data_IF_205999821314
#
_entry.id   IF_205999821314
#
_cell.length_a   1.000
_cell.length_b   1.000
_cell.length_c   1.000
_cell.angle_alpha   90.00
_cell.angle_beta   90.00
_cell.angle_gamma   90.00
#
_symmetry.space_group_name_H-M   'P 1'
#
loop_
_entity.id
_entity.type
_entity.pdbx_description
1 polymer ?
#
# COMPACT_ATOMS: atom_id res chain seq x y z
N UNK A 1 -12.79 -8.49 5.98
CA UNK A 1 -12.66 -7.21 5.58
C UNK A 1 -12.83 -7.45 3.87
N UNK A 2 -13.99 -6.78 3.89
CA UNK A 2 -13.97 -6.43 2.01
C UNK A 2 -13.09 -6.13 1.19
N UNK A 3 -13.08 -5.75 -0.19
CA UNK A 3 -11.87 -5.67 -0.78
C UNK A 3 -11.56 -4.33 -0.49
N UNK A 4 -13.21 -3.18 -0.07
CA UNK A 4 -12.47 -1.84 0.57
C UNK A 4 -11.78 -1.56 1.55
N UNK A 5 -11.25 -2.40 2.26
CA UNK A 5 -10.49 -2.71 3.18
C UNK A 5 -8.83 -3.04 3.43
N UNK A 6 -8.44 -2.89 2.25
CA UNK A 6 -6.76 -3.59 1.40
C UNK A 6 -6.17 -2.24 1.84
N UNK A 7 -6.44 -1.29 1.76
CA UNK A 7 -5.70 0.18 2.10
C UNK A 7 -5.53 0.01 3.28
N UNK A 8 -6.38 0.52 4.00
CA UNK A 8 -6.69 0.57 5.43
C UNK A 8 -6.24 -0.90 6.42
N UNK A 9 -5.88 -1.89 6.08
CA UNK A 9 -5.46 -3.24 6.51
C UNK A 9 -3.68 -2.92 6.25
N UNK A 10 -3.59 -2.96 4.95
CA UNK A 10 -1.75 -2.50 4.53
C UNK A 10 -1.24 -1.27 5.20
N UNK A 11 -1.73 -0.34 5.76
CA UNK A 11 -1.63 0.91 6.28
C UNK A 11 -1.14 0.52 7.93
N UNK A 12 -2.19 -0.26 8.61
CA UNK A 12 -2.53 -0.27 9.93
C UNK A 12 -1.51 -1.58 9.70
N UNK A 13 -0.57 -2.27 8.91
CA UNK A 13 0.48 -3.53 9.21
C UNK A 13 1.81 -2.50 9.04
N UNK A 14 1.99 -1.48 8.44
CA UNK A 14 2.51 -0.43 8.27
C UNK A 14 3.19 0.19 9.76
N UNK A 15 1.99 0.42 10.27
CA UNK A 15 2.29 1.48 10.88
C UNK A 15 2.51 0.53 12.26
N UNK A 16 1.76 -0.47 12.56
CA UNK A 16 1.97 -1.20 13.43
C UNK A 16 3.79 -1.63 13.73
N UNK A 17 4.29 -1.78 12.05
CA UNK A 17 5.77 -2.34 12.57
C UNK A 17 6.69 -1.08 12.79
N UNK A 18 6.37 -0.19 12.28
CA UNK A 18 7.24 0.85 12.28
C UNK A 18 7.29 1.41 13.60
N UNK A 19 5.83 1.41 13.89
CA UNK A 19 5.64 2.55 15.15
C UNK A 19 5.87 1.30 16.61
N UNK A 20 6.08 -0.08 16.19
CA UNK A 20 6.47 -0.61 17.46
C UNK A 20 4.76 -0.95 18.51
N UNK A 21 3.63 -0.57 18.16
CA UNK A 21 2.68 -0.42 18.88
C UNK A 21 1.52 -1.06 17.88
N UNK A 22 0.36 -1.83 18.31
CA UNK A 22 -0.75 -2.33 16.92
C UNK A 22 -1.68 -1.09 17.10
N UNK A 23 -1.96 -0.87 15.77
CA UNK A 23 -2.74 -0.23 15.38
C UNK A 23 -3.09 -1.27 14.57
N UNK A 24 -4.82 -0.94 14.44
CA UNK A 24 -5.40 -1.87 14.42
C UNK A 24 -6.44 -1.53 12.45
N UNK A 25 -6.87 -2.39 11.58
CA UNK A 25 -7.09 -1.66 10.42
C UNK A 25 -8.60 -1.03 10.91
N UNK A 26 -9.33 -1.24 11.80
CA UNK A 26 -10.10 -0.45 11.70
C UNK A 26 -9.94 0.63 12.05
N UNK A 27 -9.40 0.71 13.30
CA UNK A 27 -8.71 2.68 13.58
C UNK A 27 -8.15 3.06 11.99
N UNK A 28 -7.44 2.44 11.73
CA UNK A 28 -7.22 3.05 9.86
C UNK A 28 -8.52 3.47 9.36
N UNK A 29 -9.32 2.68 9.20
CA UNK A 29 -10.58 3.04 8.50
C UNK A 29 -11.11 4.37 9.05
N UNK A 30 -11.49 3.89 10.56
CA UNK A 30 -12.21 5.09 10.89
C UNK A 30 -11.58 6.37 10.67
N UNK A 31 -10.41 6.61 10.62
CA UNK A 31 -9.74 7.88 10.76
C UNK A 31 -10.05 8.48 8.83
N UNK A 32 -9.49 7.34 8.26
CA UNK A 32 -10.04 7.89 6.94
C UNK A 32 -11.16 7.91 6.26
N UNK A 33 -12.29 7.29 7.24
CA UNK A 33 -13.61 7.20 7.03
C UNK A 33 -14.77 8.86 7.12
N UNK A 34 -13.83 9.20 8.56
CA UNK A 34 -14.44 10.21 9.24
C UNK A 34 -13.73 11.63 9.37
N UNK A 35 -12.48 12.00 8.88
CA UNK A 35 -11.53 12.52 8.83
C UNK A 35 -10.82 12.92 7.55
N UNK A 36 -11.01 12.26 6.27
CA UNK A 36 -11.16 12.51 4.66
C UNK A 36 -11.85 11.85 3.91
N UNK A 37 -11.79 12.78 2.93
CA UNK A 37 -12.73 12.22 1.56
C UNK A 37 -12.46 11.42 0.72
N UNK A 38 -11.27 9.94 1.39
CA UNK A 38 -10.11 9.36 0.87
C UNK A 38 -10.52 7.91 0.67
N UNK A 39 -11.97 7.88 1.19
CA UNK A 39 -12.30 6.11 1.88
C UNK A 39 -13.95 5.98 1.83
N UNK A 40 -14.34 5.42 1.17
CA UNK A 40 -15.68 5.18 0.37
C UNK A 40 -16.19 6.51 0.64
N UNK A 41 -16.12 7.30 0.37
CA UNK A 41 -16.70 8.95 0.33
C UNK A 41 -17.49 9.33 -1.07
N UNK A 42 -17.11 8.47 -2.21
CA UNK A 42 -17.41 8.40 -3.61
C UNK A 42 -18.64 7.22 -3.89
N UNK A 43 -19.13 7.33 -5.09
CA UNK A 43 -19.65 6.31 -5.43
C UNK A 43 -18.81 5.15 -5.80
N UNK A 44 -17.43 5.04 -5.75
CA UNK A 44 -16.58 4.23 -5.59
C UNK A 44 -16.18 3.45 -4.50
N UNK A 45 -16.38 2.54 -4.22
CA UNK A 45 -15.64 1.55 -2.75
C UNK A 45 -13.97 2.04 -2.77
N UNK A 46 -13.24 2.14 -1.64
CA UNK A 46 -11.79 2.20 -1.72
C UNK A 46 -11.47 3.59 -1.10
N UNK A 47 -9.90 3.31 -1.19
CA UNK A 47 -8.74 4.78 -0.91
C UNK A 47 -8.04 4.61 -1.74
N UNK A 48 -8.12 6.36 -1.92
CA UNK A 48 -7.29 6.89 -2.86
C UNK A 48 -6.00 7.35 -2.46
N UNK A 49 -5.19 7.72 -3.44
CA UNK A 49 -3.67 7.81 -2.99
C UNK A 49 -3.32 8.81 -2.10
N UNK A 50 -4.48 9.82 -2.18
CA UNK A 50 -4.34 10.95 -1.10
C UNK A 50 -4.95 10.54 0.16
N UNK A 51 -5.35 9.24 0.47
CA UNK A 51 -5.66 8.53 1.79
C UNK A 51 -4.42 8.03 2.49
N UNK A 52 -3.86 7.66 1.74
CA UNK A 52 -2.63 6.81 2.04
C UNK A 52 -1.20 8.16 3.06
N UNK A 53 -1.59 9.08 1.87
CA UNK A 53 -0.47 10.55 2.65
C UNK A 53 -1.13 10.90 3.82
N UNK A 54 -2.11 11.04 4.02
CA UNK A 54 -2.93 11.67 4.91
C UNK A 54 -2.58 11.11 6.46
N UNK A 55 -3.47 9.61 5.95
CA UNK A 55 -2.72 9.03 7.18
C UNK A 55 -1.73 8.61 7.36
N UNK A 56 -0.80 8.50 6.65
CA UNK A 56 0.87 8.33 7.42
C UNK A 56 0.74 9.45 8.06
N UNK A 57 0.63 11.07 7.72
CA UNK A 57 1.44 12.23 8.30
C UNK A 57 0.40 12.23 9.79
N UNK A 58 -0.94 11.79 9.77
CA UNK A 58 -2.18 11.53 11.20
C UNK A 58 -1.43 10.48 11.96
N UNK A 59 -0.63 9.93 12.13
CA UNK A 59 0.47 8.98 12.30
C UNK A 59 1.53 9.39 12.72
N UNK A 60 2.14 10.34 12.23
CA UNK A 60 3.48 11.09 12.08
C UNK A 60 4.25 10.42 11.37
N UNK A 61 4.41 9.81 10.16
CA UNK A 61 5.07 9.25 9.67
C UNK A 61 4.67 9.78 8.22
N UNK A 62 6.35 9.73 7.27
CA UNK A 62 6.04 10.27 6.30
C UNK A 62 6.09 9.57 5.34
N UNK A 63 5.75 10.01 3.84
CA UNK A 63 5.62 9.22 2.73
C UNK A 63 6.05 9.49 1.50
N UNK A 64 6.92 8.93 0.31
CA UNK A 64 6.61 9.47 -0.87
C UNK A 64 6.10 8.69 -2.01
N UNK A 65 5.76 9.29 -3.26
CA UNK A 65 5.38 8.33 -3.93
C UNK A 65 6.14 8.10 -5.37
N UNK A 66 6.48 7.37 -5.38
CA UNK A 66 7.43 6.50 -6.54
C UNK A 66 7.15 5.85 -7.50
N UNK A 67 7.81 6.02 -8.54
CA UNK A 67 7.47 5.76 -9.89
C UNK A 67 8.15 5.07 -10.45
N UNK A 68 9.51 4.68 -10.29
CA UNK A 68 10.49 3.97 -11.03
C UNK A 68 10.88 2.71 -10.11
N UNK A 69 10.99 1.96 -10.71
CA UNK A 69 11.88 0.40 -10.10
C UNK A 69 12.75 0.83 -9.34
N UNK A 70 13.89 2.03 -9.65
CA UNK A 70 14.68 2.15 -9.07
C UNK A 70 14.62 2.90 -7.82
N UNK A 71 13.56 3.71 -8.10
CA UNK A 71 13.26 4.59 -6.49
C UNK A 71 12.28 3.71 -5.39
N UNK A 72 12.04 2.58 -5.89
CA UNK A 72 11.13 1.73 -4.91
C UNK A 72 12.71 1.04 -4.48
N UNK A 73 13.28 0.39 -5.60
CA UNK A 73 14.20 -0.42 -4.81
C UNK A 73 15.08 0.33 -3.56
N UNK A 74 15.83 1.35 -3.75
CA UNK A 74 15.92 2.61 -3.02
C UNK A 74 15.81 2.74 -1.76
N UNK A 75 14.37 3.02 -1.82
CA UNK A 75 13.45 3.01 -0.45
C UNK A 75 13.67 2.08 0.75
N UNK A 76 13.19 0.56 -0.12
CA UNK A 76 13.33 -0.43 0.63
C UNK A 76 14.75 -0.92 0.89
N UNK A 77 16.09 -0.72 0.17
CA UNK A 77 17.24 -0.76 1.05
C UNK A 77 17.60 0.30 1.64
N UNK A 78 16.83 1.20 1.64
CA UNK A 78 16.99 2.07 3.02
C UNK A 78 16.07 1.44 4.35
N UNK A 79 15.50 0.36 4.31
CA UNK A 79 14.21 -0.07 5.79
C UNK A 79 13.46 0.56 5.23
N UNK A 80 12.87 1.17 4.27
CA UNK A 80 11.28 1.52 4.20
C UNK A 80 10.36 0.41 4.26
N UNK A 81 8.63 0.72 4.37
CA UNK A 81 7.97 0.16 3.79
C UNK A 81 7.60 0.92 2.61
N UNK A 82 6.80 -0.37 1.53
CA UNK A 82 6.52 0.66 0.18
C UNK A 82 5.05 -0.39 0.41
N UNK A 83 3.84 0.45 0.24
CA UNK A 83 2.42 0.39 -0.74
C UNK A 83 2.68 0.21 -1.70
N UNK A 84 2.02 -0.91 -2.00
CA UNK A 84 1.94 -1.27 -3.68
C UNK A 84 0.83 -1.29 -4.19
N UNK A 85 -0.11 -0.64 -4.92
CA UNK A 85 -1.76 -1.24 -5.67
C UNK A 85 -1.35 -1.57 -6.95
N UNK A 86 -1.47 -2.78 -6.89
CA UNK A 86 -1.58 -3.70 -7.87
C UNK A 86 -2.89 -4.08 -8.59
N UNK A 87 -2.88 -4.62 -10.33
CA UNK A 87 -4.11 -4.61 -11.01
C UNK A 87 -3.79 -6.28 -11.39
N UNK A 88 -4.59 -7.23 -12.02
CA UNK A 88 -4.62 -8.46 -12.27
C UNK A 88 -3.52 -8.81 -11.96
N UNK A 89 -3.51 -9.94 -11.17
CA UNK A 89 -1.94 -10.85 -11.02
C UNK A 89 -2.03 -12.07 -10.23
N UNK A 90 -0.78 -12.49 -9.93
CA UNK A 90 -1.40 -13.54 -8.66
C UNK A 90 -1.70 -12.74 -7.47
N UNK A 91 -2.27 -11.81 -7.25
CA UNK A 91 -2.41 -10.95 -6.22
C UNK A 91 -4.28 -10.49 -6.11
N UNK A 92 -4.75 -10.62 -7.74
CA UNK A 92 -6.11 -10.36 -7.36
C UNK A 92 -6.54 -10.68 -8.76
N UNK A 93 -7.95 -10.58 -9.58
CA UNK A 93 -7.94 -10.75 -10.62
C UNK A 93 -8.53 -10.11 -11.34
N UNK A 94 -8.74 -9.62 -12.11
CA UNK A 94 -9.16 -8.55 -13.54
C UNK A 94 -10.85 -8.65 -12.83
N UNK A 95 -11.31 -7.62 -12.91
CA UNK A 95 -10.78 -6.44 -12.81
C UNK A 95 -10.56 -5.39 -11.60
N UNK A 96 -10.33 -6.40 -10.83
CA UNK A 96 -10.27 -5.57 -9.44
C UNK A 96 -8.69 -4.78 -9.29
N UNK A 97 -8.93 -4.42 -8.45
CA UNK A 97 -7.09 -3.85 -7.96
C UNK A 97 -6.68 -4.03 -6.88
N UNK A 98 -5.48 -4.19 -5.75
CA UNK A 98 -5.57 -5.04 -4.46
C UNK A 98 -4.21 -4.04 -4.11
N UNK A 99 -4.26 -3.54 -2.64
CA UNK A 99 -3.10 -3.03 -1.86
C UNK A 99 -2.31 -4.43 -1.11
N UNK A 100 -0.76 -4.40 -1.34
CA UNK A 100 0.14 -5.08 -0.86
C UNK A 100 1.32 -4.09 -0.25
N UNK A 101 1.66 -4.67 0.75
CA UNK A 101 2.75 -4.26 1.71
C UNK A 101 4.25 -4.77 0.98
N UNK A 102 5.09 -4.10 0.22
CA UNK A 102 6.84 -4.54 0.18
C UNK A 102 7.57 -3.74 1.31
N UNK A 103 8.66 -4.93 1.72
CA UNK A 103 9.55 -4.72 2.68
C UNK A 103 10.75 -5.41 2.25
N UNK A 104 11.71 -4.99 2.34
CA UNK A 104 13.44 -5.66 2.49
C UNK A 104 13.73 -5.99 1.26
N UNK A 105 14.90 -6.05 1.06
CA UNK A 105 15.61 -6.04 -0.59
C UNK A 105 16.54 -6.73 -0.61
N UNK A 106 16.44 -8.27 -1.51
CA UNK A 106 17.13 -8.92 -2.03
C UNK A 106 17.14 -8.86 -3.41
N UNK A 107 18.68 -8.70 -3.95
CA UNK A 107 19.15 -8.94 -5.38
C UNK A 107 17.77 -8.79 -6.62
N UNK A 108 17.29 -7.46 -6.25
CA UNK A 108 15.74 -7.40 -7.17
C UNK A 108 14.58 -7.88 -6.95
N UNK A 109 14.56 -8.50 -5.60
CA UNK A 109 13.62 -8.89 -4.67
C UNK A 109 13.01 -8.43 -3.42
N UNK A 110 11.92 -8.51 -3.52
CA UNK A 110 11.14 -7.54 -2.56
C UNK A 110 9.76 -8.81 -1.49
N UNK A 111 10.29 -8.58 -0.10
CA UNK A 111 9.37 -9.67 0.57
C UNK A 111 7.85 -8.66 0.45
N UNK A 112 6.74 -9.44 0.10
CA UNK A 112 5.34 -9.03 0.28
C UNK A 112 4.72 -9.85 1.17
N UNK A 113 3.56 -8.98 1.84
CA UNK A 113 3.01 -9.43 2.75
C UNK A 113 1.96 -8.85 2.12
N UNK A 114 0.51 -10.08 1.93
CA UNK A 114 -1.00 -9.80 1.30
C UNK A 114 -1.62 -9.35 2.44
N UNK A 115 -2.67 -8.06 2.63
CA UNK A 115 -3.53 -8.14 3.95
C UNK A 115 -4.72 -9.57 3.83
N UNK A 116 -4.94 -9.92 2.41
CA UNK A 116 -5.89 -10.70 2.29
C UNK A 116 -5.62 -11.79 2.13
N UNK A 117 -4.58 -12.57 1.96
CA UNK A 117 -4.47 -13.92 1.84
C UNK A 117 -2.73 -13.97 1.75
N UNK A 118 -2.78 -14.63 3.06
CA UNK A 118 -1.01 -15.03 3.77
C UNK A 118 -0.46 -15.84 2.62
N UNK A 119 -0.70 -16.89 2.14
CA UNK A 119 -0.39 -17.50 1.14
C UNK A 119 0.62 -16.80 -0.16
N UNK A 120 -0.09 -15.56 -0.33
CA UNK A 120 0.63 -14.72 -1.62
C UNK A 120 1.97 -14.35 -0.91
N UNK A 121 2.35 -14.20 0.61
CA UNK A 121 3.36 -13.79 1.26
C UNK A 121 4.68 -14.96 0.72
N UNK A 122 5.92 -13.65 0.41
CA UNK A 122 6.91 -14.28 0.24
C UNK A 122 7.62 -12.89 -0.73
N UNK A 123 9.04 -13.93 -1.61
CA UNK A 123 10.17 -12.78 -2.03
C UNK A 123 9.18 -12.95 -3.58
N UNK A 124 9.16 -11.79 -4.33
CA UNK A 124 9.26 -11.54 -5.61
C UNK A 124 9.59 -10.42 -6.29
N UNK A 125 9.82 -10.63 -7.86
CA UNK A 125 10.55 -9.86 -8.05
C UNK A 125 10.11 -8.14 -8.54
N UNK A 126 10.62 -7.38 -7.99
CA UNK A 126 10.38 -6.07 -8.39
C UNK A 126 9.95 -5.94 -9.94
N UNK A 127 10.69 -6.04 -11.01
CA UNK A 127 10.13 -6.03 -12.12
C UNK A 127 8.21 -6.51 -12.63
N UNK A 128 8.03 -7.86 -11.52
CA UNK A 128 6.76 -8.40 -11.76
C UNK A 128 5.86 -7.29 -11.14
N UNK A 129 6.20 -6.87 -9.68
CA UNK A 129 5.20 -6.14 -8.88
C UNK A 129 5.63 -5.07 -9.55
N UNK A 130 5.93 -4.15 -10.40
CA UNK A 130 5.94 -3.05 -11.24
C UNK A 130 5.47 -2.94 -12.57
N UNK A 131 5.56 -4.21 -12.76
CA UNK A 131 4.94 -4.55 -14.29
C UNK A 131 3.22 -4.96 -13.98
N UNK A 132 2.76 -5.42 -13.12
CA UNK A 132 1.36 -5.32 -12.48
C UNK A 132 0.87 -4.54 -12.06
N UNK A 133 1.27 -3.25 -12.00
CA UNK A 133 1.36 -1.80 -10.99
C UNK A 133 -0.70 -1.51 -11.32
N UNK A 134 -1.28 -0.87 -10.25
CA UNK A 134 -2.77 -0.66 -10.63
C UNK A 134 -2.97 0.65 -11.94
N UNK A 135 -3.51 0.74 -12.75
CA UNK A 135 -3.91 2.02 -13.25
C UNK A 135 -5.06 2.11 -13.04
N UNK A 136 -6.00 1.77 -11.74
CA UNK A 136 -6.85 2.35 -11.54
C UNK A 136 -6.91 4.10 -10.93
N UNK A 137 -7.62 5.07 -11.53
CA UNK A 137 -7.66 6.23 -11.13
C UNK A 137 -7.43 6.74 -9.55
N UNK A 138 -7.92 6.24 -9.04
CA UNK A 138 -8.04 6.25 -6.98
C UNK A 138 -6.73 6.05 -6.82
N UNK A 139 -5.52 4.93 -7.18
CA UNK A 139 -4.60 4.28 -7.29
C UNK A 139 -3.38 5.17 -8.00
N UNK A 140 -3.88 6.00 -9.31
CA UNK A 140 -2.78 6.62 -9.52
C UNK A 140 -2.98 8.06 -9.46
N UNK A 141 -3.92 8.80 -8.59
CA UNK A 141 -4.48 10.02 -8.56
C UNK A 141 -3.02 11.09 -8.44
N UNK A 142 -2.29 10.53 -7.38
CA UNK A 142 -0.91 11.16 -7.27
C UNK A 142 0.62 10.76 -7.99
N UNK A 143 0.09 9.81 -8.96
CA UNK A 143 0.95 9.74 -10.09
C UNK A 143 1.30 8.18 -10.10
N UNK A 144 2.29 7.57 -9.78
CA UNK A 144 2.39 6.31 -9.65
C UNK A 144 1.30 5.49 -8.03
N UNK A 145 1.24 3.68 -8.54
CA UNK A 145 0.07 3.70 -7.47
C UNK A 145 1.80 2.85 -6.37
N UNK A 146 2.83 3.75 -5.97
CA UNK A 146 4.05 3.38 -4.94
C UNK A 146 4.14 4.13 -3.97
N UNK A 147 4.25 3.95 -2.75
CA UNK A 147 4.27 4.78 -1.61
C UNK A 147 5.52 4.05 -0.63
N UNK A 148 6.41 4.59 -0.48
CA UNK A 148 6.81 4.76 0.83
C UNK A 148 6.69 5.45 1.77
N UNK A 149 6.85 4.45 2.96
CA UNK A 149 6.15 5.19 4.41
C UNK A 149 7.39 4.63 5.14
N UNK A 150 7.79 5.92 6.05
CA UNK A 150 8.88 6.02 6.96
C UNK A 150 9.08 7.03 8.16
N UNK A 151 9.74 6.69 9.47
CA UNK A 151 9.70 7.44 10.43
C UNK A 151 9.98 8.88 9.71
#
# INVERSE_FOLDING_TARGET
MDQSGCVPTSLAMTFTDILGTVIAPTTVADYLYYNTNSFNKTSVAGTDADGIVLASKNWGLKSNMLSSIANIASALMSGQHVLAAVGASQFINYPYTHEIVLHGYDNGKTYVRDPFNANNNGWYSLDYIHGVLSRDAMDTKLGAPFFSIFA
#
